data_IF_548351979730
#
_entry.id   IF_548351979730
#
_cell.length_a   1.000
_cell.length_b   1.000
_cell.length_c   1.000
_cell.angle_alpha   90.00
_cell.angle_beta   90.00
_cell.angle_gamma   90.00
#
_symmetry.space_group_name_H-M   'P 1'
#
loop_
_entity.id
_entity.type
_entity.pdbx_description
1 polymer ?
#
# COMPACT_ATOMS: atom_id res chain seq x y z
N UNK A 1 4.58 -6.59 31.87
CA UNK A 1 3.49 -7.05 30.33
C UNK A 1 4.87 -7.65 29.84
N UNK A 2 4.77 -9.28 29.41
CA UNK A 2 5.72 -9.61 28.94
C UNK A 2 5.77 -9.56 27.45
N UNK A 3 6.39 -9.53 26.87
CA UNK A 3 6.41 -9.59 25.15
C UNK A 3 6.90 -10.91 24.40
N UNK A 4 6.72 -11.22 23.34
CA UNK A 4 7.04 -12.48 22.89
C UNK A 4 8.49 -11.87 22.66
N UNK A 5 9.72 -13.07 22.77
CA UNK A 5 11.28 -12.38 22.21
C UNK A 5 11.05 -12.14 20.81
N UNK A 6 10.31 -12.38 19.98
CA UNK A 6 10.69 -12.84 18.58
C UNK A 6 10.47 -11.34 18.03
N UNK A 7 9.75 -10.13 19.09
CA UNK A 7 9.49 -8.88 18.99
C UNK A 7 10.84 -7.99 19.25
N UNK A 8 11.69 -8.32 19.84
CA UNK A 8 13.04 -7.47 20.18
C UNK A 8 14.13 -8.03 18.87
N UNK A 9 13.64 -8.85 17.91
CA UNK A 9 14.27 -9.24 16.38
C UNK A 9 13.79 -8.31 15.26
N UNK A 10 12.81 -7.45 15.82
CA UNK A 10 12.32 -6.46 14.34
C UNK A 10 12.64 -5.23 14.73
N UNK A 11 13.33 -4.97 14.03
CA UNK A 11 13.86 -3.31 13.73
C UNK A 11 12.80 -2.18 13.67
N UNK A 12 13.72 -0.95 14.04
CA UNK A 12 12.74 0.16 14.35
C UNK A 12 12.44 0.41 12.60
N UNK A 13 11.09 0.91 12.27
CA UNK A 13 11.23 1.13 10.79
C UNK A 13 11.44 2.39 10.87
N UNK A 14 12.43 2.35 9.57
CA UNK A 14 13.22 3.40 9.01
C UNK A 14 12.21 4.51 8.83
N UNK A 15 11.25 4.46 7.42
CA UNK A 15 10.40 5.71 7.13
C UNK A 15 9.63 6.56 8.07
N UNK A 16 9.48 6.17 9.85
CA UNK A 16 9.31 6.71 10.23
C UNK A 16 9.88 7.40 11.03
N UNK A 17 11.63 7.18 11.13
CA UNK A 17 12.70 8.56 10.90
C UNK A 17 12.57 9.07 10.12
N UNK A 18 12.96 8.90 8.78
CA UNK A 18 12.74 9.73 7.91
C UNK A 18 11.52 10.39 7.82
N UNK A 19 10.80 10.25 8.04
CA UNK A 19 9.46 11.39 8.26
C UNK A 19 9.84 12.39 9.35
N UNK A 20 9.63 11.95 10.08
CA UNK A 20 10.41 12.50 11.47
C UNK A 20 10.89 13.86 10.73
N UNK A 21 12.54 13.58 10.63
CA UNK A 21 13.01 14.62 10.31
C UNK A 21 13.04 15.52 8.78
N UNK A 22 12.30 15.18 8.03
CA UNK A 22 11.47 15.96 7.05
C UNK A 22 10.30 16.91 7.43
N UNK A 23 9.88 16.24 8.64
CA UNK A 23 8.89 17.05 9.42
C UNK A 23 9.52 18.48 10.28
N UNK A 24 10.69 18.27 10.56
CA UNK A 24 11.20 19.07 11.52
C UNK A 24 11.87 20.15 10.84
N UNK A 25 12.87 19.65 9.06
CA UNK A 25 13.07 20.39 8.70
C UNK A 25 12.36 21.29 8.07
N UNK A 26 11.26 21.11 7.76
CA UNK A 26 9.68 22.20 6.95
C UNK A 26 9.43 23.14 8.20
N UNK A 27 9.29 22.36 9.31
CA UNK A 27 9.19 23.54 10.68
C UNK A 27 10.23 24.21 10.39
N UNK A 28 11.19 24.28 10.16
CA UNK A 28 12.75 25.22 10.28
C UNK A 28 12.37 26.19 9.22
N UNK A 29 11.27 25.59 8.14
CA UNK A 29 11.26 26.74 7.09
C UNK A 29 12.32 26.12 6.00
N UNK A 30 12.67 24.64 5.78
CA UNK A 30 13.54 24.24 4.93
C UNK A 30 12.71 23.44 3.57
N UNK A 31 12.75 23.80 2.70
CA UNK A 31 12.62 23.30 1.77
C UNK A 31 12.96 21.99 1.49
N UNK A 32 12.52 20.73 1.17
CA UNK A 32 12.85 19.66 1.63
C UNK A 32 12.48 18.76 0.32
N UNK A 33 13.42 18.53 -0.85
CA UNK A 33 13.37 17.29 -1.74
C UNK A 33 13.73 16.63 -1.37
N UNK A 34 12.15 15.21 -1.12
CA UNK A 34 12.73 13.89 -1.03
C UNK A 34 12.57 12.94 -1.81
N UNK A 35 13.72 12.22 -1.78
CA UNK A 35 13.62 10.87 -2.91
C UNK A 35 13.53 9.43 -2.11
N UNK A 36 13.24 9.77 -0.64
CA UNK A 36 13.56 8.33 0.32
C UNK A 36 12.15 7.49 0.64
N UNK A 37 11.37 8.06 0.03
CA UNK A 37 9.85 7.04 -0.38
C UNK A 37 9.98 6.73 -1.83
N UNK A 38 9.53 5.65 -2.33
CA UNK A 38 9.31 5.34 -3.43
C UNK A 38 7.62 5.14 -3.98
N UNK A 39 7.12 6.20 -3.31
CA UNK A 39 5.61 6.36 -3.33
C UNK A 39 5.41 6.89 -4.33
N UNK A 40 4.73 6.49 -5.93
CA UNK A 40 4.18 7.26 -7.12
C UNK A 40 3.71 8.37 -6.33
N UNK A 41 4.18 9.58 -6.89
CA UNK A 41 3.34 10.75 -7.63
C UNK A 41 2.04 11.12 -8.42
N UNK A 42 1.68 10.52 -9.24
CA UNK A 42 1.30 10.10 -10.22
C UNK A 42 -0.27 9.32 -9.53
N UNK A 43 -1.54 9.80 -9.56
CA UNK A 43 -2.54 9.32 -9.34
C UNK A 43 -2.82 7.37 -9.79
N UNK A 44 -3.46 7.13 -9.15
CA UNK A 44 -4.21 5.78 -9.52
C UNK A 44 -5.05 5.75 -11.09
N UNK A 45 -4.66 4.99 -12.00
CA UNK A 45 -5.49 5.01 -13.14
C UNK A 45 -6.88 5.21 -13.00
N UNK A 46 -7.66 6.43 -13.49
CA UNK A 46 -9.26 6.18 -13.74
C UNK A 46 -10.09 4.76 -14.36
N UNK A 47 -9.77 4.24 -14.79
CA UNK A 47 -10.17 2.74 -15.08
C UNK A 47 -10.24 1.56 -13.47
N UNK A 48 -8.87 1.61 -13.38
CA UNK A 48 -9.29 1.36 -11.93
C UNK A 48 -9.65 1.85 -10.38
N UNK A 49 -10.25 3.27 -10.81
CA UNK A 49 -10.79 3.78 -9.73
C UNK A 49 -12.69 3.89 -9.78
N UNK A 50 -12.97 3.94 -11.21
CA UNK A 50 -14.09 3.66 -11.90
C UNK A 50 -14.36 2.22 -11.33
N UNK A 51 -13.74 1.38 -11.62
CA UNK A 51 -13.98 -0.10 -11.95
C UNK A 51 -14.27 -0.14 -9.68
N UNK A 52 -13.44 -0.12 -8.89
CA UNK A 52 -13.72 0.33 -7.85
C UNK A 52 -15.09 0.59 -7.36
N UNK A 53 -15.17 2.09 -7.92
CA UNK A 53 -16.50 2.37 -7.56
C UNK A 53 -17.54 1.37 -7.73
N UNK A 54 -17.43 1.07 -8.88
CA UNK A 54 -18.65 0.23 -9.29
C UNK A 54 -18.89 -1.26 -8.59
N UNK A 55 -18.38 -1.23 -8.33
CA UNK A 55 -17.63 -2.72 -7.62
C UNK A 55 -18.42 -3.08 -6.09
N UNK A 56 -17.70 -1.27 -5.42
CA UNK A 56 -18.19 -1.61 -4.06
C UNK A 56 -19.80 -1.53 -3.82
N UNK A 57 -20.38 -0.92 -4.83
CA UNK A 57 -22.11 -1.17 -4.62
C UNK A 57 -22.25 -2.37 -4.71
N UNK A 58 -22.06 -3.42 -5.21
CA UNK A 58 -22.41 -4.73 -5.51
C UNK A 58 -22.36 -5.31 -4.16
N UNK A 59 -23.49 -5.72 -3.25
CA UNK A 59 -23.71 -6.44 -2.35
C UNK A 59 -23.19 -7.68 -1.67
N UNK A 60 -22.92 -8.71 -2.79
CA UNK A 60 -22.26 -9.61 -2.95
C UNK A 60 -20.61 -9.83 -2.20
N UNK A 61 -19.81 -8.31 -2.97
CA UNK A 61 -18.36 -8.23 -3.14
C UNK A 61 -18.20 -7.86 -1.12
N UNK A 62 -19.70 -7.72 -0.35
CA UNK A 62 -19.28 -7.33 1.08
C UNK A 62 -19.12 -8.38 1.49
N UNK A 63 -19.39 -9.52 1.39
CA UNK A 63 -18.91 -11.23 1.71
C UNK A 63 -17.53 -11.58 1.84
N UNK A 64 -17.14 -12.07 2.84
CA UNK A 64 -15.91 -12.82 2.92
C UNK A 64 -15.05 -13.21 1.49
N UNK A 65 -14.11 -12.90 0.86
CA UNK A 65 -13.39 -13.81 -0.23
C UNK A 65 -13.02 -14.64 0.36
N UNK A 66 -12.88 -15.59 -0.61
CA UNK A 66 -12.05 -17.20 -0.54
C UNK A 66 -10.69 -16.85 0.23
N UNK A 67 -9.96 -17.93 1.13
CA UNK A 67 -9.12 -17.47 1.66
C UNK A 67 -7.71 -17.28 0.78
N UNK A 68 -7.89 -17.78 -0.68
CA UNK A 68 -6.72 -17.48 -1.73
C UNK A 68 -7.52 -16.47 -2.43
N UNK A 69 -8.44 -15.65 -2.18
CA UNK A 69 -8.46 -14.33 -3.30
C UNK A 69 -9.25 -14.76 -3.69
N UNK A 70 -10.15 -13.77 -5.31
CA UNK A 70 -10.96 -14.23 -5.88
C UNK A 70 -10.32 -14.78 -7.12
N UNK A 71 -11.23 -16.43 -7.58
CA UNK A 71 -10.35 -17.03 -8.21
C UNK A 71 -10.15 -15.90 -10.21
N UNK A 72 -11.51 -14.76 -10.18
CA UNK A 72 -10.98 -13.96 -11.41
C UNK A 72 -9.57 -13.27 -11.17
N UNK A 73 -9.49 -12.84 -10.13
CA UNK A 73 -8.57 -12.25 -9.72
C UNK A 73 -6.99 -13.03 -9.87
N UNK A 74 -7.41 -14.36 -9.07
CA UNK A 74 -5.93 -15.04 -9.37
C UNK A 74 -5.95 -15.44 -11.09
N UNK A 75 -6.72 -15.61 -11.99
CA UNK A 75 -6.71 -15.73 -13.54
C UNK A 75 -5.89 -14.69 -14.06
N UNK A 76 -7.08 -13.56 -14.18
CA UNK A 76 -6.06 -12.24 -14.45
C UNK A 76 -4.63 -12.02 -14.83
N UNK A 77 -3.96 -12.43 -12.90
CA UNK A 77 -2.32 -12.42 -12.80
C UNK A 77 -1.77 -13.37 -13.69
N UNK A 78 -2.38 -14.68 -13.80
CA UNK A 78 -1.75 -15.75 -14.49
C UNK A 78 -2.03 -15.03 -16.19
N UNK A 79 -2.96 -15.07 -16.65
CA UNK A 79 -2.96 -14.13 -17.75
C UNK A 79 -1.91 -13.45 -18.45
N UNK A 80 -1.32 -12.22 -17.46
CA UNK A 80 -1.25 -11.34 -17.64
C UNK A 80 0.59 -11.86 -17.63
N UNK A 81 0.60 -12.73 -16.83
CA UNK A 81 2.54 -12.76 -16.63
C UNK A 81 2.28 -13.93 -18.00
N UNK A 82 1.50 -14.44 -18.91
CA UNK A 82 1.61 -15.27 -20.12
C UNK A 82 1.79 -14.17 -21.15
N UNK A 83 1.29 -13.30 -21.18
CA UNK A 83 1.05 -11.89 -21.96
C UNK A 83 2.57 -11.65 -22.21
N UNK A 84 3.40 -11.15 -21.23
CA UNK A 84 4.31 -10.73 -20.76
C UNK A 84 5.59 -11.26 -20.99
#
# INVERSE_FOLDING_TARGET
MNFASRIDKVPPYLFVGISRKIAEKREQGIDVISFGIGDPDIPTPDNVIEKLRETALDGPNHRYPETDGLPEFRQAVADWYQRR
#
